data_IF_845962914741
#
_entry.id   IF_845962914741
#
_cell.length_a   1.000
_cell.length_b   1.000
_cell.length_c   1.000
_cell.angle_alpha   90.00
_cell.angle_beta   90.00
_cell.angle_gamma   90.00
#
_symmetry.space_group_name_H-M   'P 1'
#
loop_
_entity.id
_entity.type
_entity.pdbx_description
1 polymer ?
#
# COMPACT_ATOMS: atom_id res chain seq x y z
N UNK A 1 99.77 9.07 -20.17
CA UNK A 1 98.69 8.32 -21.07
C UNK A 1 97.83 7.18 -20.01
N UNK A 2 96.45 8.04 -20.08
CA UNK A 2 95.51 7.53 -19.47
C UNK A 2 94.64 8.18 -18.14
N UNK A 3 94.15 9.27 -18.59
CA UNK A 3 93.18 10.12 -18.21
C UNK A 3 91.64 8.95 -17.44
N UNK A 4 91.67 8.62 -15.98
CA UNK A 4 90.39 7.74 -15.63
C UNK A 4 89.31 8.79 -15.34
N UNK A 5 88.41 8.51 -16.41
CA UNK A 5 86.90 8.94 -16.00
C UNK A 5 86.34 8.56 -14.76
N UNK A 6 85.85 9.09 -14.06
CA UNK A 6 84.60 8.61 -12.88
C UNK A 6 83.36 8.91 -13.36
N UNK A 7 82.28 8.18 -13.78
CA UNK A 7 80.77 8.65 -13.83
C UNK A 7 79.99 7.95 -12.94
N UNK A 8 79.52 9.29 -12.22
CA UNK A 8 78.75 8.73 -10.94
C UNK A 8 77.68 8.13 -11.24
N UNK A 9 77.11 6.55 -11.00
CA UNK A 9 76.05 5.67 -10.93
C UNK A 9 74.97 6.38 -10.32
N UNK A 10 73.99 7.45 -10.66
CA UNK A 10 72.29 7.55 -10.03
C UNK A 10 72.08 7.06 -9.42
N UNK A 11 71.71 6.10 -8.28
CA UNK A 11 70.73 4.91 -8.48
C UNK A 11 69.45 5.56 -8.37
N UNK A 12 68.68 5.51 -8.95
CA UNK A 12 67.27 6.04 -9.03
C UNK A 12 66.65 4.99 -8.02
N UNK A 13 65.90 4.81 -7.04
CA UNK A 13 65.31 4.55 -6.46
C UNK A 13 64.15 4.76 -6.96
N UNK A 14 63.30 3.75 -7.80
CA UNK A 14 61.53 3.53 -8.09
C UNK A 14 61.35 3.38 -6.27
N UNK A 15 60.32 4.32 -5.83
CA UNK A 15 59.59 4.48 -5.09
C UNK A 15 58.41 3.93 -5.67
N UNK A 16 58.04 2.30 -5.67
CA UNK A 16 57.06 1.59 -6.15
C UNK A 16 56.19 1.80 -5.52
N UNK A 17 54.84 2.73 -5.81
CA UNK A 17 53.73 3.31 -5.23
C UNK A 17 53.16 1.85 -6.00
N UNK A 18 53.06 1.04 -5.24
CA UNK A 18 51.66 -0.12 -5.33
C UNK A 18 50.47 0.75 -5.07
N UNK A 19 49.82 1.31 -5.67
CA UNK A 19 48.07 1.49 -5.60
C UNK A 19 47.62 0.18 -4.67
N UNK A 20 47.53 0.40 -2.92
CA UNK A 20 46.19 -0.65 -2.78
C UNK A 20 44.92 0.08 -3.13
N UNK A 21 44.42 -1.17 -3.97
CA UNK A 21 42.95 -0.53 -3.71
C UNK A 21 42.21 -1.52 -2.98
N UNK A 22 42.05 -0.58 -1.84
CA UNK A 22 41.34 -1.06 -0.81
C UNK A 22 40.18 -1.64 -1.21
N UNK A 23 39.74 -2.79 -1.39
CA UNK A 23 38.09 -3.32 -1.92
C UNK A 23 37.65 -2.99 -0.05
N UNK A 24 36.22 -2.35 -0.57
CA UNK A 24 35.44 -2.22 0.08
C UNK A 24 34.97 -3.23 0.82
N UNK A 25 34.30 -3.55 2.25
CA UNK A 25 34.20 -4.20 2.96
C UNK A 25 32.58 -3.77 3.97
N UNK A 26 32.45 -2.57 3.85
CA UNK A 26 31.87 -2.34 4.77
C UNK A 26 30.35 -1.88 4.04
N UNK A 27 29.05 -3.44 4.68
CA UNK A 27 28.14 -2.75 3.81
C UNK A 27 27.51 -1.56 4.43
N UNK A 28 26.80 -0.80 3.35
CA UNK A 28 25.82 0.55 3.83
C UNK A 28 24.93 0.10 4.97
N UNK A 29 24.13 1.33 5.31
CA UNK A 29 23.06 0.68 6.71
C UNK A 29 21.97 0.41 6.27
N UNK A 30 21.14 -0.77 7.07
CA UNK A 30 19.84 -0.66 6.76
C UNK A 30 18.89 0.10 6.37
N UNK A 31 18.11 0.25 5.18
CA UNK A 31 16.86 0.98 4.89
C UNK A 31 15.80 0.90 6.19
N UNK A 32 15.65 2.29 6.23
CA UNK A 32 14.27 2.69 6.97
C UNK A 32 13.15 3.47 6.61
N UNK A 33 12.13 3.71 7.75
CA UNK A 33 10.48 3.93 7.12
C UNK A 33 10.02 3.76 6.18
N UNK A 34 10.24 1.75 6.11
CA UNK A 34 9.71 1.20 5.06
C UNK A 34 8.44 1.39 5.66
N UNK A 35 7.28 1.67 4.97
CA UNK A 35 5.80 0.97 4.39
C UNK A 35 4.92 0.84 3.16
N UNK A 36 4.23 0.30 3.23
CA UNK A 36 3.29 -0.91 2.03
C UNK A 36 1.96 0.44 1.78
N UNK A 37 1.91 0.60 0.58
CA UNK A 37 0.34 0.66 -0.03
C UNK A 37 -0.18 -0.38 -0.76
N UNK A 38 -1.25 -0.97 -0.37
CA UNK A 38 -2.01 -1.59 -1.05
C UNK A 38 -2.65 -1.43 -2.25
N UNK A 39 -2.75 -2.21 -3.32
CA UNK A 39 -3.29 -1.82 -4.49
C UNK A 39 -4.08 -3.44 -5.27
N UNK A 40 -5.13 -3.53 -6.31
CA UNK A 40 -5.27 -4.61 -6.85
C UNK A 40 -4.21 -5.26 -7.67
N UNK A 41 -3.68 -6.09 -6.93
CA UNK A 41 -2.98 -7.65 -7.49
C UNK A 41 -1.66 -7.17 -7.19
N UNK A 42 -1.27 -6.50 -6.27
CA UNK A 42 0.25 -5.58 -6.14
C UNK A 42 0.06 -5.16 -4.58
N UNK A 43 1.54 -4.82 -4.61
CA UNK A 43 1.71 -3.93 -3.08
C UNK A 43 2.86 -3.14 -3.37
N UNK A 44 2.52 -1.58 -3.40
CA UNK A 44 3.91 -0.51 -3.20
C UNK A 44 4.60 -1.09 -1.92
N UNK A 45 6.26 -0.46 -2.02
CA UNK A 45 6.80 -0.69 -0.79
C UNK A 45 7.72 -0.04 -0.76
N UNK A 46 7.62 1.44 0.30
CA UNK A 46 8.55 2.53 -0.16
C UNK A 46 9.49 2.58 1.23
N UNK A 47 10.71 3.21 0.70
CA UNK A 47 11.36 3.59 2.21
C UNK A 47 12.33 4.74 2.22
N UNK A 48 13.02 5.13 3.33
CA UNK A 48 13.59 6.45 2.98
C UNK A 48 14.99 5.97 2.75
N UNK A 49 15.97 7.12 1.74
CA UNK A 49 16.62 7.05 1.07
C UNK A 49 17.88 6.74 1.91
N UNK A 50 19.11 5.84 2.06
CA UNK A 50 20.04 5.76 2.74
C UNK A 50 21.24 6.84 2.57
N UNK A 51 22.28 7.22 3.46
CA UNK A 51 22.47 8.41 4.09
C UNK A 51 24.17 7.66 3.23
N UNK A 52 24.36 6.92 3.26
CA UNK A 52 25.90 6.12 2.69
C UNK A 52 26.34 6.31 1.41
N UNK A 53 27.35 6.96 0.88
CA UNK A 53 27.68 7.77 -0.47
C UNK A 53 28.01 6.62 -1.28
N UNK A 54 27.86 5.54 -1.26
CA UNK A 54 28.63 4.11 -1.74
C UNK A 54 27.15 3.16 -1.84
N UNK A 55 25.91 3.60 -1.78
CA UNK A 55 24.83 2.64 -1.93
C UNK A 55 24.65 3.09 -3.35
N UNK A 56 24.29 1.36 -4.24
CA UNK A 56 24.46 1.10 -5.60
C UNK A 56 22.59 0.92 -5.93
N UNK A 57 22.11 0.31 -4.40
CA UNK A 57 20.57 -0.26 -4.76
C UNK A 57 20.07 -0.50 -3.46
N UNK A 58 18.88 -1.37 -3.56
CA UNK A 58 18.46 -1.89 -2.41
C UNK A 58 17.66 -3.06 -3.30
N UNK A 59 17.64 -3.96 -2.00
CA UNK A 59 16.68 -5.61 -2.69
C UNK A 59 15.92 -5.55 -1.85
N UNK A 60 14.52 -5.76 -2.40
CA UNK A 60 13.76 -6.46 -1.68
C UNK A 60 13.06 -7.67 -1.50
N UNK A 61 12.74 -8.00 -0.38
CA UNK A 61 12.54 -8.85 0.31
C UNK A 61 10.93 -9.50 0.47
N UNK A 62 10.52 -10.39 0.56
CA UNK A 62 8.97 -10.95 0.83
C UNK A 62 9.10 -12.42 1.94
N UNK A 63 7.77 -12.43 2.97
CA UNK A 63 7.81 -13.37 3.06
C UNK A 63 5.74 -13.59 3.63
N UNK A 64 5.75 -14.81 3.50
CA UNK A 64 4.56 -15.19 4.12
C UNK A 64 4.38 -14.98 6.00
N UNK A 65 5.23 -15.05 6.53
CA UNK A 65 4.96 -14.72 7.96
C UNK A 65 6.10 -13.59 8.66
N UNK A 66 5.43 -12.82 9.69
CA UNK A 66 6.29 -11.94 10.30
C UNK A 66 7.99 -12.29 9.93
N UNK A 67 7.86 -13.46 11.21
CA UNK A 67 9.67 -13.96 11.24
C UNK A 67 9.63 -15.11 10.44
N UNK A 68 9.03 -15.09 9.03
CA UNK A 68 8.94 -16.35 8.25
C UNK A 68 10.38 -16.45 7.63
N UNK A 69 10.87 -17.04 6.67
CA UNK A 69 11.54 -17.12 5.55
C UNK A 69 11.72 -15.85 4.24
N UNK A 70 12.43 -15.26 4.63
CA UNK A 70 12.42 -13.90 3.61
C UNK A 70 13.19 -14.59 2.37
N UNK A 71 12.23 -13.80 1.09
CA UNK A 71 13.16 -14.51 -0.71
C UNK A 71 12.96 -13.05 -0.94
N UNK A 72 13.78 -12.94 -1.82
CA UNK A 72 14.31 -12.08 -2.61
C UNK A 72 13.49 -12.13 -4.07
N UNK A 73 12.61 -10.98 -4.03
CA UNK A 73 11.68 -10.66 -5.14
C UNK A 73 11.94 -9.99 -6.40
N UNK A 74 12.97 -8.94 -6.16
CA UNK A 74 13.91 -8.23 -7.02
C UNK A 74 14.97 -7.13 -6.11
N UNK A 75 15.19 -6.03 -7.52
CA UNK A 75 16.43 -5.14 -6.87
C UNK A 75 16.01 -3.75 -7.29
N UNK A 76 16.52 -2.09 -6.75
CA UNK A 76 15.69 -1.10 -7.90
C UNK A 76 16.66 -0.60 -7.06
N UNK A 77 17.36 0.57 -7.96
CA UNK A 77 18.16 1.81 -7.09
C UNK A 77 17.14 2.94 -6.99
N UNK A 78 15.91 2.89 -7.17
CA UNK A 78 15.09 3.74 -6.77
C UNK A 78 14.67 3.51 -5.04
N UNK A 79 13.86 4.53 -4.59
CA UNK A 79 13.70 4.59 -2.90
C UNK A 79 11.87 3.62 -3.05
N UNK A 80 12.02 2.80 -3.82
CA UNK A 80 10.99 2.45 -4.50
C UNK A 80 10.42 1.39 -5.24
N UNK A 81 9.39 -0.43 -4.99
CA UNK A 81 9.30 -1.33 -5.70
C UNK A 81 7.68 -1.36 -5.30
N UNK A 82 7.38 -2.18 -6.56
CA UNK A 82 6.03 -2.65 -6.71
C UNK A 82 6.00 -4.28 -6.59
N UNK A 83 5.95 -5.05 -5.88
CA UNK A 83 5.71 -6.43 -5.72
C UNK A 83 3.74 -6.44 -6.69
N UNK A 84 4.36 -7.06 -7.85
CA UNK A 84 2.55 -7.24 -9.38
C UNK A 84 2.67 -8.50 -9.00
N UNK A 85 3.57 -9.46 -8.12
CA UNK A 85 3.17 -10.85 -7.76
C UNK A 85 2.36 -10.85 -6.91
N UNK A 86 2.07 -9.98 -6.09
CA UNK A 86 1.20 -10.56 -4.81
C UNK A 86 -0.24 -10.49 -5.33
N UNK A 87 -1.33 -11.17 -4.61
CA UNK A 87 -2.27 -11.56 -5.19
C UNK A 87 -3.36 -11.40 -3.75
N UNK A 88 -4.34 -10.85 -4.15
CA UNK A 88 -5.62 -10.54 -3.88
C UNK A 88 -6.10 -11.42 -2.30
N UNK A 89 -6.00 -10.87 -1.13
CA UNK A 89 -6.39 -11.58 0.13
C UNK A 89 -5.26 -12.25 0.92
N UNK A 90 -4.13 -12.28 0.58
CA UNK A 90 -3.30 -12.51 1.15
C UNK A 90 -2.32 -11.77 1.87
N UNK A 91 -1.88 -12.20 3.19
CA UNK A 91 -0.69 -10.91 3.55
C UNK A 91 0.42 -11.14 3.34
N UNK A 92 1.37 -10.16 2.85
CA UNK A 92 2.50 -10.24 2.61
C UNK A 92 3.33 -9.31 3.61
N UNK A 93 4.80 -10.14 4.06
CA UNK A 93 5.89 -9.09 4.91
C UNK A 93 6.32 -8.91 4.25
N UNK A 94 7.13 -7.65 4.17
CA UNK A 94 8.42 -7.03 3.38
C UNK A 94 9.07 -6.59 4.42
N UNK A 95 10.14 -6.57 3.52
CA UNK A 95 11.58 -6.34 4.52
C UNK A 95 12.69 -5.77 2.91
N UNK A 96 13.51 -4.72 3.22
CA UNK A 96 14.46 -4.32 2.65
C UNK A 96 15.84 -4.30 3.07
N UNK A 97 16.75 -4.36 2.29
CA UNK A 97 18.78 -4.42 1.87
C UNK A 97 19.16 -3.59 1.20
N UNK A 98 20.10 -2.57 1.77
CA UNK A 98 20.79 -1.87 0.60
C UNK A 98 21.95 -2.48 0.58
N UNK A 99 22.89 -2.17 -0.87
CA UNK A 99 23.96 -2.50 -1.28
C UNK A 99 24.57 -1.74 -1.93
N UNK A 100 26.07 -1.82 -1.59
CA UNK A 100 27.01 -1.13 -2.75
C UNK A 100 27.59 -1.76 -3.73
N UNK A 101 28.67 -0.43 -4.70
CA UNK A 101 29.11 -0.74 -5.47
C UNK A 101 30.01 -2.01 -5.57
N UNK A 102 30.88 -2.29 -4.41
CA UNK A 102 31.36 -3.64 -3.84
C UNK A 102 31.06 -4.84 -3.98
N UNK A 103 29.65 -4.87 -3.40
CA UNK A 103 28.61 -6.00 -3.26
C UNK A 103 28.59 -5.70 -2.32
N UNK A 104 28.69 -5.59 -1.21
CA UNK A 104 28.46 -5.36 0.15
C UNK A 104 26.96 -5.10 0.86
N UNK A 105 26.34 -5.92 1.37
CA UNK A 105 24.81 -6.10 1.31
C UNK A 105 24.55 -5.80 2.86
N UNK A 106 23.79 -5.16 3.15
CA UNK A 106 23.44 -4.98 4.81
C UNK A 106 22.54 -5.76 4.87
N UNK A 107 21.83 -5.80 6.12
CA UNK A 107 20.92 -6.31 7.13
C UNK A 107 20.10 -6.01 6.76
N UNK A 108 18.55 -6.79 6.50
CA UNK A 108 17.50 -6.63 6.67
C UNK A 108 16.89 -5.31 7.00
N UNK A 109 16.20 -4.66 7.01
CA UNK A 109 15.49 -3.40 7.60
C UNK A 109 15.03 -3.69 8.85
N UNK A 110 14.90 -3.00 10.14
CA UNK A 110 14.46 -3.59 11.56
C UNK A 110 12.69 -3.72 11.46
N UNK A 111 12.48 -2.72 10.32
CA UNK A 111 10.96 -2.82 10.41
C UNK A 111 10.34 -3.47 9.48
N UNK A 112 9.67 -4.56 9.83
CA UNK A 112 8.92 -5.61 9.21
C UNK A 112 7.60 -4.75 8.77
N UNK A 113 7.13 -4.46 7.50
CA UNK A 113 5.97 -3.89 7.26
C UNK A 113 5.15 -5.02 6.67
N UNK A 114 3.47 -5.35 6.54
CA UNK A 114 2.79 -5.83 5.86
C UNK A 114 1.51 -5.58 5.22
N UNK A 115 1.29 -6.33 3.92
CA UNK A 115 0.29 -5.72 3.64
C UNK A 115 -1.21 -6.95 2.93
N UNK A 116 -2.15 -6.65 2.82
CA UNK A 116 -2.72 -7.57 2.14
C UNK A 116 -3.76 -6.86 1.06
N UNK A 117 -3.06 -7.33 -0.24
CA UNK A 117 -3.57 -6.21 -1.51
C UNK A 117 -5.05 -6.94 -1.33
N UNK A 118 -6.29 -6.23 -1.88
CA UNK A 118 -7.40 -6.43 -2.59
C UNK A 118 -8.01 -5.43 -3.98
N UNK A 119 -9.03 -5.87 -4.06
CA UNK A 119 -9.76 -5.77 -5.56
C UNK A 119 -10.17 -4.40 -5.07
N UNK A 120 -10.03 -3.36 -5.91
CA UNK A 120 -10.92 -2.11 -6.43
C UNK A 120 -11.00 -1.78 -7.49
N UNK A 121 -12.18 -0.56 -7.89
CA UNK A 121 -12.71 0.04 -9.04
C UNK A 121 -13.38 1.60 -9.11
N UNK A 122 -13.17 1.70 -9.82
CA UNK A 122 -13.28 2.96 -10.18
C UNK A 122 -14.88 3.45 -11.40
N UNK A 123 -14.94 4.35 -10.94
CA UNK A 123 -16.66 5.23 -11.50
C UNK A 123 -17.65 4.10 -12.06
N UNK A 124 -17.83 3.31 -11.23
CA UNK A 124 -18.95 2.35 -11.31
C UNK A 124 -20.42 3.24 -11.17
N UNK A 125 -21.52 3.04 -11.87
CA UNK A 125 -22.83 3.69 -11.83
C UNK A 125 -23.39 2.86 -11.63
N UNK A 126 -24.60 3.27 -10.58
CA UNK A 126 -26.18 2.40 -10.32
C UNK A 126 -26.87 3.49 -10.10
N UNK A 127 -28.34 2.83 -10.85
CA UNK A 127 -29.42 3.56 -10.92
C UNK A 127 -30.41 3.49 -9.45
N UNK A 128 -31.39 4.18 -9.23
CA UNK A 128 -32.55 3.71 -8.01
C UNK A 128 -32.89 2.81 -8.79
N UNK A 129 -33.04 1.83 -7.38
CA UNK A 129 -33.54 0.40 -7.64
C UNK A 129 -34.95 0.48 -8.15
N UNK A 130 -35.99 1.06 -7.83
CA UNK A 130 -37.22 1.09 -8.17
C UNK A 130 -37.17 1.81 -9.98
N UNK A 131 -36.35 2.43 -10.22
CA UNK A 131 -36.72 2.27 -11.76
C UNK A 131 -35.41 1.75 -12.50
N UNK A 132 -34.61 0.97 -12.02
CA UNK A 132 -33.88 0.39 -13.22
C UNK A 132 -33.27 -1.19 -12.28
N UNK A 133 -34.08 -1.66 -11.40
CA UNK A 133 -33.75 -2.79 -10.71
C UNK A 133 -32.67 -3.69 -11.11
N UNK A 134 -32.75 -3.76 -12.38
CA UNK A 134 -31.35 -4.75 -12.64
C UNK A 134 -30.18 -3.95 -12.85
N UNK A 135 -30.07 -2.59 -12.60
CA UNK A 135 -28.65 -1.80 -12.72
C UNK A 135 -28.63 -1.03 -11.00
N UNK A 136 -28.64 -2.03 -10.36
CA UNK A 136 -29.22 -0.74 -9.38
C UNK A 136 -28.73 -1.10 -8.09
N UNK A 137 -27.77 -2.30 -7.68
CA UNK A 137 -26.97 -2.50 -6.70
C UNK A 137 -25.54 -2.72 -7.48
N UNK A 138 -24.89 -2.94 -6.37
CA UNK A 138 -23.10 -3.74 -6.57
C UNK A 138 -22.95 -4.49 -5.53
N UNK A 139 -22.27 -5.95 -6.36
CA UNK A 139 -21.95 -7.20 -5.81
C UNK A 139 -20.29 -7.17 -5.78
N UNK A 140 -19.93 -7.06 -4.50
CA UNK A 140 -18.16 -7.43 -4.39
C UNK A 140 -17.86 -8.36 -5.42
N UNK A 141 -18.23 -9.48 -4.63
CA UNK A 141 -17.82 -10.70 -4.95
C UNK A 141 -18.00 -10.92 -6.38
N UNK A 142 -18.85 -10.74 -7.09
CA UNK A 142 -18.70 -10.73 -8.18
C UNK A 142 -18.24 -9.30 -9.57
N UNK A 143 -17.49 -8.56 -8.34
CA UNK A 143 -17.22 -6.82 -9.25
C UNK A 143 -17.48 -6.05 -10.41
N UNK A 144 -19.14 -6.79 -9.96
CA UNK A 144 -20.46 -6.52 -11.22
C UNK A 144 -21.86 -5.66 -10.26
N UNK A 145 -22.11 -4.67 -11.47
CA UNK A 145 -23.58 -4.39 -11.80
C UNK A 145 -24.69 -5.24 -11.35
N UNK A 146 -25.53 -5.59 -10.31
CA UNK A 146 -26.55 -6.28 -10.69
C UNK A 146 -27.58 -6.10 -10.18
N UNK A 147 -28.72 -6.99 -10.10
CA UNK A 147 -30.20 -6.52 -9.66
C UNK A 147 -30.09 -6.39 -7.81
N UNK A 148 -30.62 -5.24 -7.26
CA UNK A 148 -31.00 -5.32 -6.13
C UNK A 148 -30.85 -5.91 -5.26
N UNK A 149 -31.67 -7.06 -5.85
CA UNK A 149 -31.99 -8.48 -4.90
C UNK A 149 -31.31 -9.37 -4.65
N UNK A 150 -29.71 -9.01 -6.13
CA UNK A 150 -28.32 -10.09 -5.29
C UNK A 150 -27.51 -9.34 -5.08
N UNK A 151 -27.41 -7.85 -4.52
CA UNK A 151 -25.82 -7.14 -4.65
C UNK A 151 -26.07 -7.20 -2.80
N UNK A 152 -24.77 -6.82 -2.75
CA UNK A 152 -24.49 -6.53 -1.20
C UNK A 152 -24.93 -4.90 -0.89
N UNK A 153 -25.09 -3.97 -1.65
CA UNK A 153 -25.80 -2.71 -1.45
C UNK A 153 -26.78 -2.37 -2.55
N UNK A 154 -27.20 -0.86 -2.71
CA UNK A 154 -28.05 -0.55 -3.83
C UNK A 154 -28.35 0.38 -3.68
N UNK A 155 -29.13 1.15 -4.08
CA UNK A 155 -29.28 2.65 -4.29
C UNK A 155 -30.84 2.84 -4.64
N UNK A 156 -31.19 3.97 -3.97
CA UNK A 156 -32.71 4.56 -3.62
C UNK A 156 -32.46 5.90 -3.54
N UNK A 157 -34.02 6.38 -4.40
CA UNK A 157 -34.58 7.85 -4.36
C UNK A 157 -36.14 7.56 -3.46
N UNK A 158 -35.77 8.10 -2.62
CA UNK A 158 -37.64 7.89 -2.29
C UNK A 158 -38.39 9.35 -2.71
N UNK A 159 -39.83 9.44 -2.55
CA UNK A 159 -40.41 10.45 -2.88
C UNK A 159 -40.63 11.64 -2.59
N UNK A 160 -39.41 11.92 -2.04
CA UNK A 160 -39.05 12.92 -1.75
C UNK A 160 -37.80 13.79 -1.89
N UNK A 161 -37.24 12.81 -2.71
CA UNK A 161 -35.85 13.42 -3.24
C UNK A 161 -34.76 12.91 -2.15
N UNK A 162 -35.03 12.37 -1.29
CA UNK A 162 -33.63 11.80 -0.14
C UNK A 162 -33.29 10.19 -0.69
N UNK A 163 -32.16 10.40 -1.04
CA UNK A 163 -30.67 9.49 -2.02
C UNK A 163 -30.39 9.17 -0.67
N UNK A 164 -30.34 7.15 -1.25
CA UNK A 164 -30.03 6.57 0.67
C UNK A 164 -28.84 5.17 -0.39
N UNK A 165 -27.87 4.46 0.31
CA UNK A 165 -27.41 3.66 0.12
C UNK A 165 -28.03 2.68 1.28
N UNK A 166 -28.65 1.42 0.47
CA UNK A 166 -28.87 0.47 1.55
C UNK A 166 -28.36 -1.00 1.17
N UNK A 167 -28.33 -1.68 2.38
CA UNK A 167 -28.08 -2.76 2.21
C UNK A 167 -28.73 -3.96 3.11
N UNK A 168 -28.74 -5.25 3.21
CA UNK A 168 -29.57 -6.12 3.45
C UNK A 168 -29.51 -6.37 5.08
N UNK A 169 -30.41 -6.66 5.79
CA UNK A 169 -30.47 -7.19 7.43
C UNK A 169 -29.25 -8.28 7.96
N UNK A 170 -28.58 -8.60 6.74
CA UNK A 170 -27.61 -9.45 7.48
C UNK A 170 -26.25 -8.33 7.00
N UNK A 171 -25.90 -7.38 6.81
CA UNK A 171 -24.84 -6.88 5.93
C UNK A 171 -25.41 -5.15 7.29
N UNK A 172 -24.20 -4.41 7.44
CA UNK A 172 -23.29 -3.11 8.33
C UNK A 172 -23.22 -2.71 7.24
N UNK A 173 -23.51 -1.01 7.40
CA UNK A 173 -23.14 0.27 6.61
C UNK A 173 -22.87 1.17 7.74
N UNK A 174 -21.78 1.81 7.59
CA UNK A 174 -21.35 3.41 8.00
C UNK A 174 -21.00 4.61 7.09
N UNK A 175 -21.56 5.69 7.24
CA UNK A 175 -20.57 6.84 6.28
C UNK A 175 -19.80 7.26 7.23
N UNK A 176 -18.98 7.13 7.00
CA UNK A 176 -17.25 7.41 7.07
C UNK A 176 -17.32 9.32 7.21
N UNK A 177 -17.76 10.13 6.39
CA UNK A 177 -17.84 11.57 6.17
C UNK A 177 -16.27 11.81 4.99
N UNK A 178 -16.28 13.08 4.94
CA UNK A 178 -15.07 13.66 3.91
C UNK A 178 -13.99 12.92 3.56
N UNK A 179 -14.07 12.61 2.92
CA UNK A 179 -12.27 12.32 2.20
C UNK A 179 -12.10 12.30 0.82
N UNK A 180 -10.66 12.65 0.77
CA UNK A 180 -10.29 13.59 -0.75
C UNK A 180 -9.87 12.24 -1.53
N UNK A 181 -9.82 11.26 -1.70
CA UNK A 181 -9.32 9.98 -1.81
C UNK A 181 -10.44 8.30 -1.55
N UNK A 182 -10.55 7.77 -2.22
CA UNK A 182 -11.00 6.15 -1.67
C UNK A 182 -9.87 6.07 -0.50
N UNK A 183 -8.37 6.25 -0.47
CA UNK A 183 -7.60 5.73 0.62
C UNK A 183 -7.56 6.84 2.14
N UNK A 184 -8.17 7.18 2.03
CA UNK A 184 -8.12 7.85 3.34
C UNK A 184 -8.77 7.10 4.77
N UNK A 185 -9.93 6.07 4.08
CA UNK A 185 -10.29 5.29 5.79
C UNK A 185 -9.63 4.09 5.31
N UNK A 186 -8.91 3.91 6.53
CA UNK A 186 -7.56 2.61 6.75
C UNK A 186 -8.17 1.68 7.37
N UNK A 187 -9.19 1.85 7.91
CA UNK A 187 -10.05 0.67 8.66
C UNK A 187 -11.11 0.38 8.52
N UNK A 188 -12.15 -0.60 8.65
CA UNK A 188 -13.49 -0.37 8.90
C UNK A 188 -13.61 -0.52 10.71
N UNK A 189 -14.74 0.51 11.19
CA UNK A 189 -15.05 0.78 12.17
C UNK A 189 -15.32 -0.16 13.17
N UNK A 190 -15.02 -0.14 14.39
CA UNK A 190 -15.75 -1.55 15.46
C UNK A 190 -16.87 -0.95 15.55
N UNK A 191 -17.43 0.09 15.83
CA UNK A 191 -18.98 0.41 16.51
C UNK A 191 -19.36 1.26 15.54
N UNK A 192 -20.44 1.81 15.85
CA UNK A 192 -21.51 2.91 15.19
C UNK A 192 -21.96 2.98 14.12
N UNK A 193 -22.43 1.52 13.47
CA UNK A 193 -23.05 1.44 12.10
C UNK A 193 -24.27 1.83 12.52
N UNK A 194 -24.53 1.76 11.03
CA UNK A 194 -26.67 2.41 11.04
C UNK A 194 -27.23 1.49 11.07
N UNK A 195 -28.32 1.88 12.15
CA UNK A 195 -28.95 0.74 13.11
C UNK A 195 -30.19 0.63 11.88
N UNK A 196 -30.55 1.35 10.76
CA UNK A 196 -31.48 1.31 9.98
C UNK A 196 -31.11 0.33 8.67
N UNK A 197 -29.44 -0.42 8.11
CA UNK A 197 -28.80 -0.91 7.06
C UNK A 197 -28.85 0.22 6.12
N UNK A 198 -28.46 1.40 6.15
CA UNK A 198 -28.76 2.85 5.38
C UNK A 198 -28.34 3.69 5.23
N UNK A 199 -27.58 4.85 4.62
CA UNK A 199 -26.77 5.73 4.63
C UNK A 199 -27.36 6.79 3.68
N UNK A 200 -27.60 7.65 4.22
CA UNK A 200 -27.68 9.10 3.05
C UNK A 200 -26.68 9.42 1.89
N UNK A 201 -26.53 9.31 1.33
CA UNK A 201 -25.69 9.40 -0.07
C UNK A 201 -25.41 11.06 -0.07
N UNK A 202 -24.33 11.24 -0.19
CA UNK A 202 -23.43 12.59 0.10
C UNK A 202 -22.18 12.15 -0.90
N UNK A 203 -22.14 13.46 -1.68
CA UNK A 203 -20.75 14.03 -2.59
C UNK A 203 -19.81 13.74 -1.89
N UNK A 204 -18.68 13.22 -2.19
CA UNK A 204 -17.61 12.76 -1.70
C UNK A 204 -17.41 12.23 -0.50
N UNK A 205 -18.42 11.52 -0.01
CA UNK A 205 -18.36 10.67 1.75
C UNK A 205 -17.67 9.32 0.84
N UNK A 206 -17.26 8.88 1.80
CA UNK A 206 -17.07 7.24 1.76
C UNK A 206 -17.85 6.53 3.01
N UNK A 207 -17.90 5.58 2.49
CA UNK A 207 -19.29 4.73 3.20
C UNK A 207 -17.90 3.30 3.64
N UNK A 208 -18.39 2.52 4.51
CA UNK A 208 -17.84 1.26 4.72
C UNK A 208 -19.26 0.53 5.01
N UNK A 209 -18.96 -0.87 4.32
CA UNK A 209 -19.64 -1.61 4.64
C UNK A 209 -19.39 -3.06 4.84
N UNK A 210 -19.71 -3.55 5.97
CA UNK A 210 -19.43 -5.29 6.56
C UNK A 210 -20.32 -6.14 6.10
N UNK A 211 -20.14 -6.82 4.75
CA UNK A 211 -21.10 -8.05 4.07
C UNK A 211 -21.22 -8.80 5.05
N UNK A 212 -22.17 -9.82 4.58
CA UNK A 212 -22.87 -10.87 5.44
C UNK A 212 -22.15 -12.12 5.63
N UNK A 213 -21.11 -12.18 4.67
CA UNK A 213 -19.43 -13.14 4.81
C UNK A 213 -18.78 -12.61 5.10
N UNK A 214 -18.89 -11.59 6.48
CA UNK A 214 -17.46 -10.99 7.19
C UNK A 214 -16.57 -10.44 6.74
N UNK A 215 -16.74 -9.77 5.35
CA UNK A 215 -15.46 -9.09 4.91
C UNK A 215 -15.93 -7.39 4.76
N UNK A 216 -15.07 -6.47 4.88
CA UNK A 216 -15.10 -5.18 4.72
C UNK A 216 -15.15 -4.40 3.30
N UNK A 217 -15.95 -3.83 2.79
CA UNK A 217 -15.98 -2.69 1.50
C UNK A 217 -16.32 -1.57 1.98
N UNK A 218 -15.15 -0.71 1.04
CA UNK A 218 -15.90 0.96 1.26
C UNK A 218 -16.02 1.10 -0.15
N UNK A 219 -17.01 2.51 -0.37
CA UNK A 219 -17.92 3.27 -1.50
C UNK A 219 -17.18 4.07 -1.25
N UNK A 220 -17.09 4.98 -1.71
CA UNK A 220 -16.85 6.95 -2.17
C UNK A 220 -17.44 7.50 -3.22
N UNK A 221 -18.37 8.41 -2.99
CA UNK A 221 -19.55 8.82 -3.59
C UNK A 221 -18.18 10.30 -4.77
N UNK A 222 -18.52 9.74 -5.91
CA UNK A 222 -18.10 10.87 -7.01
C UNK A 222 -19.23 11.27 -7.55
N UNK A 223 -20.42 11.18 -7.75
CA UNK A 223 -21.23 11.87 -8.53
C UNK A 223 -22.41 11.61 -8.35
N UNK A 224 -23.62 12.93 -8.04
CA UNK A 224 -24.79 12.36 -7.80
C UNK A 224 -25.84 12.85 -9.14
N UNK A 225 -26.50 11.62 -9.70
CA UNK A 225 -27.92 12.39 -10.87
C UNK A 225 -28.69 12.52 -10.15
N UNK A 226 -29.67 12.59 -10.89
CA UNK A 226 -31.34 12.64 -10.16
C UNK A 226 -31.72 11.19 -9.92
N UNK A 227 -31.33 10.35 -10.50
CA UNK A 227 -31.63 8.76 -10.18
C UNK A 227 -30.39 7.73 -10.48
N UNK A 228 -29.52 8.26 -10.30
CA UNK A 228 -28.32 7.39 -10.20
C UNK A 228 -27.02 7.77 -9.16
N UNK A 229 -26.19 7.47 -9.14
CA UNK A 229 -24.65 7.45 -8.77
C UNK A 229 -23.41 6.90 -9.16
N UNK A 230 -22.60 7.60 -9.08
CA UNK A 230 -21.31 7.28 -9.59
C UNK A 230 -20.26 7.36 -8.64
N UNK A 231 -19.90 5.35 -8.16
CA UNK A 231 -18.63 5.74 -7.26
C UNK A 231 -17.66 4.58 -7.70
N UNK A 232 -16.30 4.87 -6.12
CA UNK A 232 -15.31 4.17 -6.69
C UNK A 232 -15.61 3.25 -5.22
N UNK A 233 -14.58 1.85 -5.78
CA UNK A 233 -14.85 1.37 -4.34
C UNK A 233 -13.45 0.12 -4.14
N UNK A 234 -13.34 -0.01 -2.59
CA UNK A 234 -12.58 -1.42 -2.30
C UNK A 234 -12.74 -2.38 -1.91
N UNK A 235 -12.95 -3.86 -1.65
CA UNK A 235 -13.27 -5.16 -0.90
C UNK A 235 -12.16 -5.85 -0.54
N UNK A 236 -11.87 -6.28 0.83
CA UNK A 236 -11.00 -6.84 1.27
C UNK A 236 -11.27 -8.10 1.98
N UNK A 237 -11.12 -9.04 0.87
CA UNK A 237 -11.31 -10.34 0.81
C UNK A 237 -10.55 -11.36 1.57
N UNK A 238 -10.15 -11.00 2.17
CA UNK A 238 -9.55 -11.91 3.69
C UNK A 238 -10.52 -11.55 4.91
N UNK A 239 -10.82 -12.88 5.06
CA UNK A 239 -12.69 -12.66 5.90
C UNK A 239 -12.14 -12.17 7.37
N UNK A 240 -12.73 -11.49 7.82
CA UNK A 240 -12.36 -10.92 9.13
C UNK A 240 -11.54 -9.85 9.58
N UNK A 241 -10.94 -9.60 8.02
CA UNK A 241 -9.67 -8.47 7.80
C UNK A 241 -10.53 -6.91 7.48
N UNK A 242 -10.26 -6.01 8.74
CA UNK A 242 -11.00 -4.98 8.76
C UNK A 242 -10.42 -4.05 8.29
N UNK A 243 -9.06 -4.08 7.61
CA UNK A 243 -7.61 -3.49 6.89
C UNK A 243 -8.39 -3.09 5.86
N UNK A 244 -8.67 -1.90 5.24
CA UNK A 244 -9.12 -0.70 4.37
C UNK A 244 -7.67 0.36 3.51
N UNK A 245 -6.91 -0.63 3.65
CA UNK A 245 -5.55 0.29 3.52
C UNK A 245 -4.73 1.73 4.16
N UNK A 246 -3.88 1.57 4.84
CA UNK A 246 -2.93 2.91 4.85
C UNK A 246 -2.59 4.04 4.34
N UNK A 247 -3.21 5.14 4.68
CA UNK A 247 -3.29 6.54 4.09
C UNK A 247 -1.42 6.71 3.91
N UNK A 248 -0.93 7.53 3.06
CA UNK A 248 0.41 8.07 3.12
C UNK A 248 0.83 8.93 3.86
N UNK A 249 0.23 8.55 4.99
CA UNK A 249 0.47 10.00 6.12
C UNK A 249 0.22 9.83 7.60
N UNK A 250 -0.14 8.69 8.24
CA UNK A 250 -0.32 8.44 9.36
C UNK A 250 0.76 8.18 10.25
N UNK A 251 1.27 9.28 10.59
CA UNK A 251 2.30 9.32 11.84
C UNK A 251 2.10 10.00 12.87
N UNK A 252 0.48 10.39 12.87
CA UNK A 252 0.29 11.44 14.28
C UNK A 252 -0.79 10.61 14.54
N UNK A 253 -0.68 10.64 15.76
CA UNK A 253 -0.61 10.21 16.85
C UNK A 253 0.14 9.29 17.51
N UNK A 254 1.32 9.61 18.09
CA UNK A 254 1.85 8.15 19.04
C UNK A 254 2.90 10.09 20.47
N UNK A 255 2.42 10.35 20.86
CA UNK A 255 3.02 11.54 21.80
C UNK A 255 3.04 10.85 23.17
N UNK A 256 2.95 9.82 23.48
CA UNK A 256 2.69 9.90 24.77
C UNK A 256 4.24 10.96 25.70
N UNK A 257 3.78 12.17 26.26
CA UNK A 257 4.22 11.96 27.78
C UNK A 257 6.19 12.16 27.37
N UNK A 258 6.79 13.08 27.41
CA UNK A 258 7.75 13.17 27.89
C UNK A 258 7.58 14.32 28.98
N UNK A 259 7.37 13.12 30.33
CA UNK A 259 7.81 13.84 31.45
C UNK A 259 9.28 14.73 31.40
N UNK A 260 9.54 16.35 31.81
CA UNK A 260 11.04 16.86 32.17
C UNK A 260 9.99 17.94 31.98
#
# INVERSE_FOLDING_TARGET
MRTMTIIPVIVLSLLGYSCSYEVDTTPPKPPQGIRTVTRDNAVEIYWLPCQDDDVKGYNVWVSDAYNGRYQLIGSTSETNFVDYDAVNGYTYYYAVSSFDFHGNESELSKDVVYDTPRPEGYNVVIFDYVLVPNSSGYNFGLYSVVNYADADFFFSVDEYGKRCLLVWDDADIQDMGYTRTLFDITSAPEDGWSPSGSAEVILGHTYVIWTFDNHYAKVRIKEIGSNYIKFDWAYQIAEGNPELRVSRKDRSISRFEAIH
#
